data_IF_951435588077
#
_entry.id   IF_951435588077
#
_cell.length_a   1.000
_cell.length_b   1.000
_cell.length_c   1.000
_cell.angle_alpha   90.00
_cell.angle_beta   90.00
_cell.angle_gamma   90.00
#
_symmetry.space_group_name_H-M   'P 1'
#
loop_
_entity.id
_entity.type
_entity.pdbx_description
1 polymer ?
#
# COMPACT_ATOMS: atom_id res chain seq x y z
N UNK A 1 12.34 -2.90 -13.81
CA UNK A 1 11.03 -2.47 -13.27
C UNK A 1 10.70 -2.18 -12.31
N UNK A 2 10.33 -1.17 -11.60
CA UNK A 2 10.23 -1.07 -9.91
C UNK A 2 8.64 -1.24 -9.74
N UNK A 3 8.59 -1.25 -8.17
CA UNK A 3 7.49 -1.55 -7.60
C UNK A 3 6.07 -0.35 -7.93
N UNK A 4 5.06 -0.55 -7.34
CA UNK A 4 4.36 0.63 -7.41
C UNK A 4 4.33 0.95 -6.13
N UNK A 5 4.57 2.43 -6.23
CA UNK A 5 4.19 2.83 -4.79
C UNK A 5 2.77 3.39 -4.17
N UNK A 6 2.49 2.87 -2.98
CA UNK A 6 1.20 3.17 -2.77
C UNK A 6 0.65 4.27 -1.25
N UNK A 7 0.66 5.16 -1.43
CA UNK A 7 0.36 6.23 -0.42
C UNK A 7 -0.90 5.65 0.51
N UNK A 8 -1.44 5.80 1.71
CA UNK A 8 -1.92 5.30 2.21
C UNK A 8 -2.77 7.03 2.53
N UNK A 9 -4.08 6.40 3.29
CA UNK A 9 -5.07 7.70 3.42
C UNK A 9 -4.01 8.20 4.81
N UNK A 10 -4.88 9.37 5.43
CA UNK A 10 -4.37 9.90 6.85
C UNK A 10 -5.32 9.04 7.43
N UNK A 11 -4.22 8.13 9.05
CA UNK A 11 -4.67 7.64 9.75
C UNK A 11 -4.57 6.10 9.40
N UNK A 12 -4.20 6.11 8.29
CA UNK A 12 -4.11 4.57 7.98
C UNK A 12 -2.62 3.92 7.73
N UNK A 13 -2.54 3.11 8.18
CA UNK A 13 -1.37 1.91 8.23
C UNK A 13 -1.27 2.24 9.87
N UNK A 14 -1.81 2.10 10.46
CA UNK A 14 -1.13 2.27 11.98
C UNK A 14 -0.99 1.02 12.50
N UNK A 15 -2.00 -0.24 12.07
CA UNK A 15 -1.98 -1.52 12.08
C UNK A 15 -1.25 -2.57 11.62
N UNK A 16 -0.13 -1.68 11.24
CA UNK A 16 0.78 -2.98 10.42
C UNK A 16 1.40 -3.65 11.52
N UNK A 17 1.10 -5.32 10.91
CA UNK A 17 1.22 -6.53 11.61
C UNK A 17 2.67 -7.47 10.80
N UNK A 18 3.49 -7.84 11.81
CA UNK A 18 4.64 -8.44 11.15
C UNK A 18 4.33 -9.49 10.25
N UNK A 19 4.75 -10.01 9.28
CA UNK A 19 4.03 -11.24 8.82
C UNK A 19 3.70 -10.65 7.54
N UNK A 20 2.92 -9.14 6.74
CA UNK A 20 2.78 -9.07 5.81
C UNK A 20 1.20 -8.01 5.99
N UNK A 21 0.98 -6.94 5.11
CA UNK A 21 -0.13 -6.23 5.19
C UNK A 21 -0.97 -6.22 3.54
N UNK A 22 -1.69 -6.39 4.17
CA UNK A 22 -2.89 -6.42 2.92
C UNK A 22 -3.49 -5.28 2.79
N UNK A 23 -3.27 -4.56 1.58
CA UNK A 23 -3.65 -3.06 1.20
C UNK A 23 -5.03 -2.75 0.26
N UNK A 24 -6.20 -2.81 0.94
CA UNK A 24 -7.38 -2.37 0.01
C UNK A 24 -7.72 -1.00 -0.29
N UNK A 25 -8.78 -1.36 -1.57
CA UNK A 25 -8.69 0.12 -2.09
C UNK A 25 -9.07 1.39 -1.01
N UNK A 26 -9.84 0.98 -0.09
CA UNK A 26 -10.64 2.10 0.34
C UNK A 26 -9.38 2.81 1.54
N UNK A 27 -7.96 2.08 1.45
CA UNK A 27 -7.29 2.77 2.24
C UNK A 27 -6.00 3.63 1.58
N UNK A 28 -6.11 3.57 0.29
CA UNK A 28 -5.30 4.29 -0.76
C UNK A 28 -5.50 5.66 -1.05
N UNK A 29 -4.70 6.41 -0.98
CA UNK A 29 -5.18 7.90 -1.00
C UNK A 29 -4.17 8.03 -2.78
N UNK A 30 -3.17 7.60 -2.99
CA UNK A 30 -2.40 7.69 -4.23
C UNK A 30 -1.80 6.51 -4.66
N UNK A 31 -1.45 6.16 -6.10
CA UNK A 31 -0.38 5.28 -6.35
C UNK A 31 -0.29 5.42 -7.66
N UNK A 32 1.53 5.35 -7.63
CA UNK A 32 2.62 5.80 -8.73
C UNK A 32 3.10 4.44 -8.95
N UNK A 33 2.56 4.04 -10.12
CA UNK A 33 3.22 2.96 -11.19
C UNK A 33 1.79 2.56 -11.80
N UNK A 34 2.34 1.08 -11.84
CA UNK A 34 1.22 -0.14 -12.37
C UNK A 34 1.09 -1.42 -11.70
N UNK A 35 0.57 -1.53 -11.00
CA UNK A 35 0.36 -2.98 -10.57
C UNK A 35 -1.14 -3.97 -10.54
N UNK A 36 -0.98 -5.19 -10.59
CA UNK A 36 -2.28 -6.03 -10.62
C UNK A 36 -2.62 -6.45 -9.25
N UNK A 37 -3.64 -6.60 -8.60
CA UNK A 37 -3.98 -7.52 -7.69
C UNK A 37 -3.22 -8.50 -7.37
N UNK A 38 -3.08 -8.43 -5.87
CA UNK A 38 -1.97 -9.54 -5.78
C UNK A 38 -0.75 -9.26 -5.43
N UNK A 39 -0.45 -8.08 -6.19
CA UNK A 39 1.25 -7.69 -6.53
C UNK A 39 1.84 -7.22 -4.94
N UNK A 40 2.68 -7.16 -4.79
CA UNK A 40 3.82 -6.65 -4.02
C UNK A 40 4.16 -4.89 -4.30
N UNK A 41 3.70 -4.33 -3.53
CA UNK A 41 4.29 -2.70 -4.08
C UNK A 41 4.35 -2.08 -2.38
N UNK A 42 5.21 -1.06 -2.69
CA UNK A 42 5.53 0.08 -1.47
C UNK A 42 4.69 0.87 -0.98
N UNK A 43 4.83 0.90 0.38
CA UNK A 43 3.47 1.49 0.78
C UNK A 43 4.14 2.64 1.71
N UNK A 44 3.45 3.35 1.78
CA UNK A 44 3.62 5.04 2.45
C UNK A 44 2.57 5.16 3.00
N UNK A 45 3.30 6.26 4.47
CA UNK A 45 1.81 6.70 5.07
C UNK A 45 1.70 7.51 4.15
N UNK A 46 0.53 8.72 4.78
CA UNK A 46 -0.17 9.84 3.99
C UNK A 46 0.99 10.55 4.15
N UNK A 47 1.71 10.98 5.00
CA UNK A 47 3.27 12.05 5.11
C UNK A 47 4.80 11.29 4.13
N UNK A 48 3.87 10.36 3.14
CA UNK A 48 4.76 9.87 2.64
C UNK A 48 6.37 8.86 3.07
N UNK A 49 6.06 8.65 4.92
CA UNK A 49 6.77 8.04 5.48
C UNK A 49 6.89 6.45 5.17
N UNK A 50 8.30 5.86 4.47
CA UNK A 50 7.88 4.42 3.70
C UNK A 50 7.73 3.45 5.18
N UNK A 51 6.90 2.47 5.14
CA UNK A 51 6.21 1.55 5.67
C UNK A 51 6.91 0.32 5.87
N UNK A 52 7.05 0.35 4.52
CA UNK A 52 7.22 -1.22 3.98
C UNK A 52 7.01 -1.79 2.69
N UNK A 53 6.76 -3.32 2.52
CA UNK A 53 6.03 -3.46 1.16
C UNK A 53 4.86 -4.15 1.92
N UNK A 54 3.86 -4.23 1.00
CA UNK A 54 2.60 -4.73 1.02
C UNK A 54 2.35 -5.57 -0.55
N UNK A 55 0.89 -5.91 0.01
CA UNK A 55 0.15 -7.19 -1.24
C UNK A 55 -0.90 -5.94 -1.45
N UNK A 56 -1.35 -5.42 -2.64
CA UNK A 56 -2.37 -5.25 -2.66
C UNK A 56 -3.29 -5.71 -3.54
N UNK A 57 -5.07 -5.22 -2.95
CA UNK A 57 -6.06 -5.99 -3.17
C UNK A 57 -7.21 -4.52 -3.39
N UNK A 58 -7.79 -4.28 -4.44
CA UNK A 58 -8.31 -3.63 -4.92
C UNK A 58 -9.62 -3.96 -5.49
N UNK A 59 -9.63 -5.44 -5.46
CA UNK A 59 -10.99 -6.19 -5.96
C UNK A 59 -11.78 -7.01 -4.68
N UNK A 60 -12.67 -5.90 -3.95
CA UNK A 60 -13.14 -6.55 -2.80
C UNK A 60 -14.60 -6.71 -3.46
#
# INVERSE_FOLDING_TARGET
MGMAVVTLKKGEGRLLKSGGMWIFDNEIDTVMGNFENGDIVLVHDFDGYPLGRGFINTNS
#
